data_IF_770930557206
#
_entry.id   IF_770930557206
#
_cell.length_a   1.000
_cell.length_b   1.000
_cell.length_c   1.000
_cell.angle_alpha   90.00
_cell.angle_beta   90.00
_cell.angle_gamma   90.00
#
_symmetry.space_group_name_H-M   'P 1'
#
loop_
_entity.id
_entity.type
_entity.pdbx_description
1 polymer ?
#
# COMPACT_ATOMS: atom_id res chain seq x y z
N UNK A 1 -12.27 -27.63 13.23
CA UNK A 1 -12.77 -25.75 12.85
C UNK A 1 -11.51 -25.48 13.33
N UNK A 2 -10.53 -24.72 12.38
CA UNK A 2 -9.17 -23.74 12.70
C UNK A 2 -9.73 -22.26 12.72
N UNK A 3 -9.31 -21.85 13.88
CA UNK A 3 -9.31 -21.13 14.57
C UNK A 3 -8.40 -19.35 13.91
N UNK A 4 -8.65 -19.53 12.46
CA UNK A 4 -7.78 -18.45 11.04
C UNK A 4 -8.62 -17.43 11.57
N UNK A 5 -9.86 -17.40 11.64
CA UNK A 5 -10.11 -15.69 11.35
C UNK A 5 -9.70 -14.67 12.21
N UNK A 6 -9.16 -15.33 13.21
CA UNK A 6 -8.85 -13.89 14.09
C UNK A 6 -7.09 -13.23 14.10
N UNK A 7 -6.70 -13.29 13.16
CA UNK A 7 -5.46 -12.80 12.91
C UNK A 7 -5.75 -11.89 11.36
N UNK A 8 -6.78 -12.15 10.65
CA UNK A 8 -6.92 -11.08 9.42
C UNK A 8 -6.58 -10.02 10.02
N UNK A 9 -6.04 -8.89 9.44
CA UNK A 9 -6.14 -7.23 9.89
C UNK A 9 -7.18 -6.78 9.07
N UNK A 10 -7.82 -5.88 9.83
CA UNK A 10 -9.47 -5.83 9.61
C UNK A 10 -8.91 -4.18 8.67
N UNK A 11 -9.83 -3.68 7.25
CA UNK A 11 -9.47 -2.76 6.24
C UNK A 11 -9.88 -1.68 7.52
N UNK A 12 -10.75 -1.65 8.16
CA UNK A 12 -10.68 -0.79 8.81
C UNK A 12 -9.40 0.20 9.57
N UNK A 13 -8.37 -0.74 9.35
CA UNK A 13 -7.01 0.07 10.04
C UNK A 13 -6.62 1.06 9.29
N UNK A 14 -7.03 0.94 8.25
CA UNK A 14 -6.57 2.34 7.17
C UNK A 14 -7.11 3.06 7.45
N UNK A 15 -8.31 3.61 8.27
CA UNK A 15 -8.69 5.33 8.36
C UNK A 15 -8.23 5.12 9.96
N UNK A 16 -7.59 4.33 10.60
CA UNK A 16 -7.08 4.99 11.46
C UNK A 16 -5.79 5.48 11.15
N UNK A 17 -4.75 5.27 10.51
CA UNK A 17 -3.56 5.56 9.43
C UNK A 17 -3.80 6.91 8.79
N UNK A 18 -5.02 6.83 7.96
CA UNK A 18 -5.32 8.09 6.83
C UNK A 18 -5.77 9.12 7.63
N UNK A 19 -6.15 9.30 8.95
CA UNK A 19 -6.44 9.97 9.38
C UNK A 19 -5.85 11.36 9.59
N UNK A 20 -4.11 10.44 9.96
CA UNK A 20 -2.80 11.73 10.01
C UNK A 20 -2.95 12.74 8.94
N UNK A 21 -3.40 11.91 7.80
CA UNK A 21 -2.82 12.93 6.77
C UNK A 21 -3.86 13.77 6.56
N UNK A 22 -5.20 13.81 6.95
CA UNK A 22 -6.08 14.80 6.89
C UNK A 22 -5.83 16.47 8.22
N UNK A 23 -5.09 15.79 9.53
CA UNK A 23 -4.75 15.90 10.07
C UNK A 23 -3.52 16.91 10.10
N UNK A 24 -3.14 16.66 9.24
CA UNK A 24 -2.00 17.58 8.10
C UNK A 24 -2.23 18.50 7.10
N UNK A 25 -3.56 18.56 7.01
CA UNK A 25 -4.19 19.16 5.77
C UNK A 25 -3.87 18.91 4.40
N UNK A 26 -3.88 17.39 4.05
CA UNK A 26 -3.57 16.46 2.85
C UNK A 26 -2.35 16.96 2.40
N UNK A 27 -1.97 17.61 2.73
CA UNK A 27 0.11 17.34 2.41
C UNK A 27 0.81 16.41 3.35
N UNK A 28 1.69 15.39 2.96
CA UNK A 28 2.32 14.29 3.29
C UNK A 28 3.71 14.69 2.42
N UNK A 29 4.43 15.40 3.52
CA UNK A 29 6.05 15.72 3.43
C UNK A 29 6.12 13.83 3.52
N UNK A 30 7.26 13.27 3.10
CA UNK A 30 7.69 12.13 2.81
C UNK A 30 9.13 12.44 3.53
N UNK A 31 9.46 11.99 5.46
CA UNK A 31 10.69 11.87 6.03
C UNK A 31 10.82 10.92 6.24
N UNK A 32 10.29 9.87 5.97
CA UNK A 32 10.13 8.18 6.98
C UNK A 32 9.54 7.40 6.39
N UNK A 33 9.62 5.55 6.96
CA UNK A 33 8.87 4.88 6.43
C UNK A 33 7.32 5.27 6.89
N UNK A 34 7.06 5.91 8.01
CA UNK A 34 6.08 6.10 8.56
C UNK A 34 5.01 6.59 7.60
N UNK A 35 5.95 7.98 7.32
CA UNK A 35 5.21 8.83 6.37
C UNK A 35 4.40 7.88 5.18
N UNK A 36 5.16 7.28 4.76
CA UNK A 36 4.96 6.62 2.96
C UNK A 36 3.83 5.70 3.39
N UNK A 37 3.84 4.91 4.52
CA UNK A 37 2.93 3.98 5.16
C UNK A 37 1.62 4.78 5.38
N UNK A 38 1.85 5.72 5.81
CA UNK A 38 0.29 7.07 6.18
C UNK A 38 -0.17 7.06 4.82
N UNK A 39 0.79 7.46 3.72
CA UNK A 39 0.17 8.15 2.82
C UNK A 39 -0.80 6.81 1.71
N UNK A 40 -0.01 5.61 1.78
CA UNK A 40 0.07 4.83 1.07
C UNK A 40 -1.83 4.05 1.90
N UNK A 41 -1.53 4.21 3.34
CA UNK A 41 -2.66 4.11 3.92
C UNK A 41 -4.01 4.53 3.46
N UNK A 42 -3.82 5.97 3.51
CA UNK A 42 -5.38 7.34 2.99
C UNK A 42 -4.84 6.90 1.37
N UNK A 43 -4.40 6.13 0.95
CA UNK A 43 -5.09 6.13 -1.21
C UNK A 43 -5.96 4.76 -1.00
N UNK A 44 -5.54 3.61 0.03
CA UNK A 44 -6.20 2.13 -0.42
C UNK A 44 -7.66 2.81 0.72
N UNK A 45 -7.52 3.68 2.23
CA UNK A 45 -8.64 3.52 2.71
C UNK A 45 -10.10 4.87 1.71
N UNK A 46 -9.24 5.42 0.83
CA UNK A 46 -10.17 6.18 0.37
C UNK A 46 -10.46 5.35 -0.97
N UNK A 47 -9.84 4.00 -1.78
CA UNK A 47 -10.06 3.02 -2.49
C UNK A 47 -10.83 2.64 -1.75
N UNK A 48 -11.33 2.14 -1.18
CA UNK A 48 -12.16 0.86 -0.12
C UNK A 48 -13.28 1.47 -0.01
N UNK A 49 -13.60 2.67 0.34
CA UNK A 49 -14.65 3.38 0.66
C UNK A 49 -15.09 3.85 -0.79
N UNK A 50 -14.54 3.68 -1.75
CA UNK A 50 -15.26 4.08 -3.13
C UNK A 50 -15.42 2.42 -3.99
N UNK A 51 -15.23 1.38 -3.33
CA UNK A 51 -15.56 -0.30 -3.88
C UNK A 51 -16.19 -0.85 -2.67
N UNK A 52 -16.84 -0.31 -1.48
CA UNK A 52 -17.32 -0.48 -0.02
C UNK A 52 -16.86 -1.35 0.51
N UNK A 53 -15.31 -1.98 0.48
CA UNK A 53 -14.33 -2.21 1.18
C UNK A 53 -14.10 -1.98 3.00
N UNK A 54 -14.66 -0.85 2.77
CA UNK A 54 -14.50 -0.08 4.48
C UNK A 54 -15.08 -0.70 5.67
N UNK A 55 -15.64 -1.84 5.50
CA UNK A 55 -16.07 -2.61 6.75
C UNK A 55 -15.19 -3.49 7.17
N UNK A 56 -15.84 -3.76 8.82
CA UNK A 56 -15.13 -4.60 9.49
C UNK A 56 -15.04 -5.78 9.14
N UNK A 57 -15.74 -6.62 8.19
CA UNK A 57 -15.98 -7.43 8.19
C UNK A 57 -14.64 -7.90 6.64
N UNK A 58 -14.23 -6.75 6.09
CA UNK A 58 -13.27 -6.66 5.29
C UNK A 58 -11.96 -6.74 5.65
N UNK A 59 -11.05 -7.20 4.86
CA UNK A 59 -9.55 -7.58 5.56
C UNK A 59 -8.94 -6.44 4.71
N UNK A 60 -7.59 -6.29 5.12
CA UNK A 60 -7.08 -5.55 4.74
C UNK A 60 -6.24 -6.02 3.32
N UNK A 61 -5.96 -7.36 3.24
CA UNK A 61 -5.39 -8.12 1.96
C UNK A 61 -6.35 -8.44 1.13
N UNK A 62 -7.67 -8.29 1.26
CA UNK A 62 -8.68 -8.02 0.53
C UNK A 62 -8.34 -6.93 -0.48
N UNK A 63 -8.45 -5.53 -0.08
CA UNK A 63 -8.27 -4.02 -0.38
C UNK A 63 -7.00 -3.80 -0.83
N UNK A 64 -6.11 -4.87 -0.01
CA UNK A 64 -4.77 -4.68 -1.43
C UNK A 64 -4.55 -5.41 -2.77
N UNK A 65 -5.42 -6.59 -1.93
CA UNK A 65 -5.54 -7.77 -3.83
C UNK A 65 -5.98 -6.67 -4.55
N UNK A 66 -7.41 -6.37 -4.92
CA UNK A 66 -8.25 -5.30 -5.27
C UNK A 66 -7.54 -3.96 -5.94
N UNK A 67 -7.16 -3.88 -5.19
CA UNK A 67 -6.13 -2.40 -5.39
C UNK A 67 -5.34 -2.54 -6.59
N UNK A 68 -4.23 -3.55 -6.41
CA UNK A 68 -3.58 -4.35 -6.94
C UNK A 68 -3.81 -4.46 -8.60
N UNK A 69 -5.20 -5.42 -8.67
CA UNK A 69 -5.62 -5.52 -9.45
C UNK A 69 -5.94 -4.88 -10.86
N UNK A 70 -6.48 -3.62 -9.65
CA UNK A 70 -7.06 -2.13 -10.32
C UNK A 70 -5.74 -1.66 -10.90
N UNK A 71 -5.01 -2.02 -10.34
CA UNK A 71 -3.53 -0.75 -10.97
C UNK A 71 -3.26 -1.99 -11.72
N UNK A 72 -3.27 -3.01 -12.08
CA UNK A 72 -2.88 -3.95 -13.09
C UNK A 72 -3.89 -3.27 -14.05
N UNK A 73 -4.68 -3.39 -14.33
CA UNK A 73 -6.09 -3.56 -15.42
C UNK A 73 -5.67 -1.70 -15.75
N UNK A 74 -5.22 -0.76 -15.51
CA UNK A 74 -4.55 0.33 -15.59
C UNK A 74 -3.51 0.17 -16.21
N UNK A 75 -2.08 -0.65 -16.05
CA UNK A 75 -1.22 -0.78 -16.58
C UNK A 75 -1.79 -1.07 -18.00
N UNK A 76 -2.85 -1.91 -18.88
CA UNK A 76 -2.61 -2.64 -19.79
C UNK A 76 -2.68 -1.40 -21.04
N UNK A 77 -4.11 -0.46 -20.91
CA UNK A 77 -4.21 0.52 -21.93
C UNK A 77 -3.02 1.41 -22.04
N UNK A 78 -1.72 1.48 -20.95
CA UNK A 78 -0.99 2.23 -20.91
C UNK A 78 0.44 1.77 -21.53
N UNK A 79 0.32 0.73 -21.76
CA UNK A 79 1.22 -0.19 -22.87
C UNK A 79 1.50 -0.23 -23.63
N UNK A 80 2.85 -0.28 -24.76
CA UNK A 80 2.52 -0.16 -26.43
C UNK A 80 2.47 -1.88 -26.57
N UNK A 81 1.36 -2.27 -26.96
CA UNK A 81 1.26 -3.01 -27.42
C UNK A 81 0.86 -5.16 -25.94
N UNK A 82 -0.25 -4.62 -25.79
CA UNK A 82 -0.46 -5.20 -24.19
C UNK A 82 0.63 -6.28 -22.95
N UNK A 83 1.30 -5.24 -22.97
CA UNK A 83 2.71 -5.57 -22.12
C UNK A 83 2.13 -4.91 -21.17
N UNK A 84 0.86 -5.15 -20.28
CA UNK A 84 0.66 -3.93 -19.02
C UNK A 84 1.07 -5.03 -17.93
N UNK A 85 0.86 -5.99 -18.22
CA UNK A 85 1.62 -7.07 -16.32
C UNK A 85 2.90 -7.02 -16.63
N UNK A 86 4.10 -7.17 -17.77
CA UNK A 86 5.53 -7.22 -17.88
C UNK A 86 5.40 -5.73 -17.39
N UNK A 87 5.10 -4.68 -17.13
CA UNK A 87 5.44 -3.15 -17.08
C UNK A 87 4.56 -2.99 -15.40
N UNK A 88 3.58 -3.78 -14.82
CA UNK A 88 3.69 -3.49 -13.37
C UNK A 88 4.51 -4.54 -12.70
N UNK A 89 4.92 -5.76 -12.66
CA UNK A 89 5.66 -6.81 -12.63
C UNK A 89 7.18 -6.13 -12.85
N UNK A 90 7.89 -5.10 -13.44
CA UNK A 90 8.68 -4.53 -13.64
C UNK A 90 8.67 -3.13 -12.67
N UNK A 91 7.41 -2.00 -12.06
CA UNK A 91 7.85 -1.27 -11.34
C UNK A 91 7.54 -2.24 -9.97
N UNK A 92 7.22 -3.28 -9.61
CA UNK A 92 6.81 -3.92 -8.62
C UNK A 92 8.01 -4.14 -7.81
N UNK A 93 9.22 -4.69 -9.06
CA UNK A 93 10.57 -4.99 -8.54
C UNK A 93 11.58 -4.08 -8.33
N UNK A 94 10.89 -2.91 -9.01
CA UNK A 94 11.60 -1.66 -8.50
C UNK A 94 11.36 -1.11 -7.04
N UNK A 95 9.95 -0.78 -7.21
CA UNK A 95 9.36 -0.84 -5.84
C UNK A 95 10.07 -1.20 -4.43
N UNK A 96 10.45 -2.33 -4.86
CA UNK A 96 11.01 -4.01 -4.17
C UNK A 96 12.43 -3.32 -3.51
N UNK A 97 12.91 -3.41 -4.16
CA UNK A 97 14.41 -2.54 -4.35
C UNK A 97 14.91 -1.30 -3.88
N UNK A 98 13.75 -0.45 -3.75
CA UNK A 98 13.46 0.80 -2.89
C UNK A 98 13.17 0.55 -1.71
N UNK A 99 12.38 -0.04 -1.37
CA UNK A 99 12.06 -0.70 0.12
C UNK A 99 13.04 -0.80 0.79
N UNK A 100 13.62 -2.17 0.49
CA UNK A 100 14.84 -2.93 0.85
C UNK A 100 15.79 -1.55 1.31
N UNK A 101 16.51 -0.86 0.36
CA UNK A 101 17.51 0.45 0.39
C UNK A 101 16.81 1.24 1.97
N UNK A 102 15.72 1.99 1.74
CA UNK A 102 15.05 2.92 2.89
C UNK A 102 14.89 1.85 4.11
N UNK A 103 14.97 0.43 4.06
CA UNK A 103 14.91 -0.67 5.66
C UNK A 103 16.65 -0.86 6.01
N UNK A 104 17.20 -1.00 4.95
CA UNK A 104 18.69 -0.86 4.57
C UNK A 104 19.68 0.13 5.60
N UNK A 105 18.94 1.27 5.62
CA UNK A 105 19.96 2.15 5.91
C UNK A 105 20.19 2.40 7.51
N UNK A 106 19.71 1.41 8.47
CA UNK A 106 19.29 1.56 9.75
C UNK A 106 20.90 0.82 10.48
N UNK A 107 21.56 -0.02 9.45
CA UNK A 107 22.62 -0.80 10.15
C UNK A 107 23.73 -0.21 9.54
N UNK A 108 23.95 0.91 9.56
CA UNK A 108 25.46 1.79 9.60
C UNK A 108 26.48 1.31 10.49
N UNK A 109 26.90 0.38 10.53
CA UNK A 109 28.42 0.11 11.49
C UNK A 109 28.85 1.23 11.25
N UNK A 110 28.75 1.81 12.88
CA UNK A 110 29.48 3.02 13.47
C UNK A 110 30.04 2.30 14.32
N UNK A 111 31.56 1.64 14.49
CA UNK A 111 32.71 1.76 15.34
C UNK A 111 34.16 1.26 14.73
N UNK A 112 34.32 2.86 14.70
CA UNK A 112 36.21 2.90 15.22
C UNK A 112 37.17 1.87 14.91
#
# INVERSE_FOLDING_TARGET
MNNNGLNTVPATVLKTMAAQVEERGGRVIIRGNNDRATLAAAALWQFARLTGLDDDGESLDTVLTDFLGDVLHLCEPCGTGGAGEARFNAALRMARMHFEQESGEGDGDISW
#
